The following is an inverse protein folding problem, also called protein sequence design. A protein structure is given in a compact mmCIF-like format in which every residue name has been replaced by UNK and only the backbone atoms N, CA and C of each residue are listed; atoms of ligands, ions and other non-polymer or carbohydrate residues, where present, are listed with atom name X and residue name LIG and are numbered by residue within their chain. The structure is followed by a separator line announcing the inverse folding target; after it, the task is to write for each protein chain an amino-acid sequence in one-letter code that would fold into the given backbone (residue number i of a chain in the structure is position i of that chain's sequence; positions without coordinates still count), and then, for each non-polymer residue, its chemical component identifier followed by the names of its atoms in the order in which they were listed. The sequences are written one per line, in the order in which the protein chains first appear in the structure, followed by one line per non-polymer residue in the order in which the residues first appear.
data_IF_281200282430
#
_entry.id   IF_281200282430
#
_cell.length_a   1.000
_cell.length_b   1.000
_cell.length_c   1.000
_cell.angle_alpha   90.00
_cell.angle_beta   90.00
_cell.angle_gamma   90.00
#
_symmetry.space_group_name_H-M   'P 1'
#
loop_
_entity.id
_entity.type
_entity.pdbx_description
1 polymer ?
#
# COMPACT_ATOMS: atom_id res chain seq x y z
N UNK A 1 4.29 -5.73 12.50
CA UNK A 1 5.44 -6.63 13.85
C UNK A 1 6.37 -6.48 13.19
N UNK A 2 7.70 -6.57 14.05
CA UNK A 2 8.90 -6.96 13.56
C UNK A 2 9.60 -7.50 14.61
N UNK A 3 10.49 -7.97 13.41
CA UNK A 3 11.95 -9.60 14.42
C UNK A 3 12.78 -8.99 13.78
N UNK A 4 13.87 -10.21 13.97
CA UNK A 4 15.33 -10.86 13.68
C UNK A 4 15.72 -12.06 12.75
N UNK A 5 16.21 -12.20 11.84
CA UNK A 5 16.47 -13.41 11.16
C UNK A 5 17.39 -14.41 12.15
N UNK A 6 18.23 -13.71 13.19
CA UNK A 6 18.85 -13.76 14.11
C UNK A 6 20.21 -14.82 13.62
N UNK A 7 20.54 -16.09 14.00
CA UNK A 7 21.77 -17.12 13.63
C UNK A 7 21.34 -17.70 12.31
N UNK A 8 21.17 -17.58 11.08
CA UNK A 8 21.14 -18.18 10.16
C UNK A 8 22.80 -18.35 9.09
N UNK A 9 22.10 -19.00 7.85
CA UNK A 9 23.71 -19.44 6.25
C UNK A 9 24.65 -17.84 6.41
N UNK A 10 23.94 -16.92 7.33
CA UNK A 10 25.34 -15.68 6.43
C UNK A 10 24.20 -14.82 7.22
N UNK A 11 25.30 -13.25 7.50
CA UNK A 11 24.82 -12.30 8.20
C UNK A 11 23.24 -11.53 7.22
N UNK A 12 23.86 -11.92 6.06
CA UNK A 12 22.71 -11.20 5.01
C UNK A 12 21.34 -12.06 4.21
N UNK A 13 21.70 -13.70 5.00
CA UNK A 13 21.18 -14.61 4.18
C UNK A 13 19.70 -14.58 5.36
N UNK A 14 18.87 -14.68 4.36
CA UNK A 14 17.52 -14.35 5.10
C UNK A 14 16.81 -15.66 5.59
N UNK A 15 15.93 -15.69 6.62
CA UNK A 15 15.68 -16.62 7.51
C UNK A 15 14.07 -16.99 6.66
N UNK A 16 13.39 -17.89 6.59
CA UNK A 16 12.04 -18.05 6.04
C UNK A 16 11.53 -18.22 7.23
N UNK A 17 11.92 -19.11 8.46
CA UNK A 17 11.27 -19.53 9.66
C UNK A 17 11.00 -17.89 10.62
N UNK A 18 11.78 -17.10 10.17
CA UNK A 18 11.91 -15.45 10.79
C UNK A 18 10.81 -15.00 9.77
N UNK A 19 10.55 -14.98 8.69
CA UNK A 19 9.88 -14.18 7.86
C UNK A 19 8.28 -14.88 7.79
N UNK A 20 7.87 -16.29 8.82
CA UNK A 20 6.68 -16.80 9.02
C UNK A 20 6.31 -15.93 10.22
N UNK A 21 6.81 -15.91 10.95
CA UNK A 21 7.14 -15.50 12.54
C UNK A 21 6.83 -14.04 12.52
N UNK A 22 7.31 -13.05 12.10
CA UNK A 22 7.13 -11.68 11.84
C UNK A 22 5.55 -11.85 11.19
N UNK A 23 5.06 -12.20 9.79
CA UNK A 23 3.66 -12.20 9.31
C UNK A 23 2.81 -12.80 10.28
N UNK A 24 2.62 -13.74 11.49
CA UNK A 24 2.14 -14.45 12.23
C UNK A 24 1.62 -13.47 13.43
N UNK A 25 3.21 -12.67 13.55
CA UNK A 25 3.17 -11.93 14.91
C UNK A 25 2.21 -10.71 14.14
N UNK A 26 2.21 -9.99 13.00
CA UNK A 26 1.37 -8.93 12.54
C UNK A 26 0.32 -9.38 12.53
N UNK A 27 -0.58 -10.85 12.22
CA UNK A 27 -1.70 -11.04 12.06
C UNK A 27 -2.00 -11.10 13.56
N UNK A 28 -1.77 -11.91 14.30
CA UNK A 28 -2.10 -11.73 15.83
C UNK A 28 -2.09 -10.94 16.61
N UNK A 29 -1.36 -9.50 16.17
CA UNK A 29 -1.48 -8.33 16.70
C UNK A 29 -2.88 -7.48 15.64
N UNK A 30 -2.70 -7.91 14.70
CA UNK A 30 -4.25 -7.33 14.07
C UNK A 30 -5.61 -7.80 14.33
N UNK A 31 -5.65 -9.17 14.78
CA UNK A 31 -6.67 -10.34 15.53
C UNK A 31 -7.17 -10.90 13.99
N UNK A 32 -6.49 -10.82 12.92
CA UNK A 32 -6.90 -11.21 11.98
C UNK A 32 -6.38 -12.71 11.76
N UNK A 33 -7.59 -13.57 11.02
CA UNK A 33 -6.95 -14.89 10.14
C UNK A 33 -6.52 -14.64 8.90
N UNK A 34 -5.53 -15.50 8.76
CA UNK A 34 -4.34 -15.42 7.49
C UNK A 34 -5.42 -15.22 6.21
N UNK A 35 -6.44 -15.77 6.00
CA UNK A 35 -7.25 -15.98 5.07
C UNK A 35 -8.49 -14.32 4.61
N UNK A 36 -8.02 -13.54 5.95
CA UNK A 36 -8.66 -12.35 5.39
C UNK A 36 -7.87 -11.18 5.13
N UNK A 37 -6.65 -11.93 4.96
CA UNK A 37 -5.89 -10.30 3.94
C UNK A 37 -5.62 -10.28 2.40
N UNK A 38 -6.01 -10.25 1.58
CA UNK A 38 -6.45 -10.24 0.30
C UNK A 38 -5.14 -10.40 -0.34
N UNK A 39 -4.11 -9.19 0.11
CA UNK A 39 -3.20 -9.01 -1.45
C UNK A 39 -1.75 -8.63 -0.25
N UNK A 40 -0.86 -9.33 -0.70
CA UNK A 40 0.57 -8.65 -0.51
C UNK A 40 1.94 -8.14 -0.81
N UNK A 41 1.95 -6.43 -0.86
CA UNK A 41 3.10 -6.49 -1.09
C UNK A 41 4.70 -6.81 -0.52
N UNK A 42 5.07 -7.44 -1.26
CA UNK A 42 6.60 -8.22 -0.92
C UNK A 42 7.59 -7.78 -0.50
N UNK A 43 8.67 -7.86 -0.40
CA UNK A 43 10.07 -7.34 -0.22
C UNK A 43 10.35 -7.74 -1.64
N UNK A 44 10.61 -8.83 -2.16
CA UNK A 44 10.27 -8.73 -3.79
C UNK A 44 11.93 -7.87 -4.34
N UNK A 45 12.98 -8.72 -4.09
CA UNK A 45 14.03 -7.89 -4.36
C UNK A 45 14.54 -8.52 -5.94
N UNK A 46 13.68 -9.89 -6.66
CA UNK A 46 14.69 -10.13 -7.70
C UNK A 46 15.67 -10.98 -7.44
N UNK A 47 15.71 -11.63 -5.96
CA UNK A 47 17.20 -12.24 -6.13
C UNK A 47 16.96 -13.85 -5.75
N UNK A 48 17.48 -14.60 -6.29
CA UNK A 48 17.63 -16.12 -7.07
C UNK A 48 17.26 -17.19 -5.79
N UNK A 49 17.75 -16.22 -4.31
CA UNK A 49 17.61 -17.25 -3.35
C UNK A 49 16.83 -16.29 -1.93
N UNK A 50 16.73 -14.87 -2.34
CA UNK A 50 15.23 -14.31 -1.41
C UNK A 50 13.96 -14.51 -2.14
N UNK A 51 13.64 -14.18 -3.29
CA UNK A 51 12.54 -14.47 -3.55
C UNK A 51 12.11 -15.60 -3.56
N UNK A 52 12.20 -16.86 -3.64
CA UNK A 52 11.72 -18.31 -3.19
C UNK A 52 11.86 -18.55 -1.40
N UNK A 53 12.39 -18.04 -0.62
CA UNK A 53 12.20 -17.98 0.74
C UNK A 53 11.45 -17.14 1.25
N UNK A 54 10.86 -16.15 0.82
CA UNK A 54 9.73 -15.10 0.90
C UNK A 54 8.74 -15.95 0.39
N UNK A 55 8.75 -16.60 -1.07
CA UNK A 55 7.64 -16.79 -1.19
C UNK A 55 6.56 -18.07 -0.43
N UNK A 56 7.91 -18.74 0.11
CA UNK A 56 7.47 -19.64 0.87
C UNK A 56 6.97 -19.96 2.06
N UNK A 57 7.44 -18.44 2.67
CA UNK A 57 6.80 -18.34 4.10
C UNK A 57 5.55 -17.90 3.44
N UNK A 58 5.20 -17.03 2.49
CA UNK A 58 3.80 -16.01 2.07
C UNK A 58 2.94 -17.91 1.89
N UNK A 59 3.25 -18.47 0.98
CA UNK A 59 2.38 -19.66 1.08
C UNK A 59 2.62 -20.83 2.49
N UNK A 60 3.72 -20.27 3.18
CA UNK A 60 3.13 -21.49 4.67
C UNK A 60 2.28 -20.21 5.62
N UNK A 61 2.29 -18.92 5.37
CA UNK A 61 0.80 -18.34 6.33
C UNK A 61 0.00 -18.26 5.45
N UNK A 62 0.09 -17.79 4.58
CA UNK A 62 -1.08 -16.59 3.85
C UNK A 62 -1.71 -17.97 2.91
N UNK A 63 -0.89 -18.73 2.07
CA UNK A 63 -1.31 -19.95 1.11
C UNK A 63 -2.53 -20.70 1.72
N UNK A 64 -2.40 -21.12 2.35
CA UNK A 64 -3.78 -22.67 2.94
C UNK A 64 -5.08 -21.62 3.15
N UNK A 65 -5.94 -22.56 3.48
CA UNK A 65 -7.13 -22.18 3.83
C UNK A 65 -7.86 -21.03 2.91
N UNK A 66 -7.54 -20.71 1.61
CA UNK A 66 -8.47 -19.71 1.04
C UNK A 66 -9.21 -20.51 0.28
N UNK A 67 -10.49 -19.90 -0.41
CA UNK A 67 -11.46 -20.15 -1.14
C UNK A 67 -11.00 -19.26 -2.78
N UNK A 68 -10.17 -17.91 -2.53
CA UNK A 68 -9.65 -17.05 -3.21
C UNK A 68 -7.89 -16.78 -3.10
N UNK A 69 -7.45 -16.60 -4.26
CA UNK A 69 -5.63 -17.02 -4.10
C UNK A 69 -5.58 -15.38 -3.46
N UNK A 70 -4.44 -15.29 -2.53
CA UNK A 70 -3.43 -14.52 -2.18
C UNK A 70 -3.17 -13.27 -3.55
N UNK A 71 -3.19 -12.47 -3.52
CA UNK A 71 -3.15 -11.34 -4.70
C UNK A 71 -0.85 -11.16 -4.27
N UNK A 72 -0.28 -11.31 -5.01
CA UNK A 72 0.85 -11.34 -4.63
C UNK A 72 1.71 -9.82 -5.63
N UNK A 73 2.51 -8.74 -5.15
CA UNK A 73 3.13 -8.30 -6.35
C UNK A 73 4.28 -7.23 -5.51
N UNK A 74 5.08 -6.59 -6.05
CA UNK A 74 6.06 -6.23 -5.61
C UNK A 74 6.40 -4.80 -6.51
N UNK A 75 6.46 -3.57 -5.77
CA UNK A 75 6.66 -1.84 -6.05
C UNK A 75 8.26 -1.94 -6.85
N UNK A 76 8.74 -2.89 -6.49
CA UNK A 76 9.97 -2.89 -6.84
C UNK A 76 10.26 -3.08 -8.33
N UNK A 77 9.86 -3.55 -8.73
CA UNK A 77 9.68 -3.75 -10.51
C UNK A 77 9.25 -2.79 -11.39
N UNK A 78 8.44 -1.68 -10.61
CA UNK A 78 8.56 -0.56 -11.28
C UNK A 78 9.61 0.47 -11.03
N UNK A 79 9.99 0.84 -9.57
CA UNK A 79 10.94 1.66 -9.22
C UNK A 79 12.20 1.43 -8.92
N UNK A 80 12.67 0.07 -8.66
CA UNK A 80 13.79 -0.55 -8.53
C UNK A 80 13.77 -0.44 -6.73
N UNK A 81 14.49 -1.19 -6.29
CA UNK A 81 14.64 -0.99 -4.68
C UNK A 81 15.63 0.57 -4.17
N UNK A 82 14.72 0.78 -3.64
CA UNK A 82 14.59 3.22 -3.18
C UNK A 82 15.37 2.25 -1.51
N UNK A 83 15.83 1.35 -1.17
CA UNK A 83 16.64 1.03 0.43
C UNK A 83 16.29 1.44 1.31
N UNK A 84 16.38 2.41 2.23
CA UNK A 84 15.36 3.05 3.63
C UNK A 84 13.68 3.62 3.09
N UNK A 85 13.33 3.68 2.02
CA UNK A 85 12.23 4.60 1.42
C UNK A 85 11.14 3.29 1.02
N UNK A 86 12.03 1.41 1.00
CA UNK A 86 11.34 0.79 0.02
C UNK A 86 10.21 0.26 0.89
N UNK A 87 9.85 0.27 2.49
CA UNK A 87 8.91 -0.03 2.74
C UNK A 87 7.94 1.39 3.37
N UNK A 88 8.22 2.80 2.64
CA UNK A 88 7.15 3.66 2.63
C UNK A 88 6.17 3.52 1.77
N UNK A 89 7.54 3.50 0.41
CA UNK A 89 6.83 3.21 -1.05
C UNK A 89 6.09 1.98 -1.58
N UNK A 90 6.25 0.69 -0.26
CA UNK A 90 5.32 -0.22 -0.60
C UNK A 90 3.95 0.03 0.38
N UNK A 91 3.98 0.91 1.20
CA UNK A 91 2.92 1.01 1.78
C UNK A 91 2.08 2.18 1.08
N UNK A 92 2.88 3.21 0.06
CA UNK A 92 2.03 4.06 -0.54
C UNK A 92 1.60 3.48 -1.70
N UNK A 93 1.99 2.48 -2.68
CA UNK A 93 1.33 1.56 -3.44
C UNK A 93 -0.01 0.80 -2.83
N UNK A 94 0.29 0.33 -1.66
CA UNK A 94 -0.89 -0.51 -0.72
C UNK A 94 -1.96 0.41 -0.73
N UNK A 95 -1.89 1.33 -0.27
CA UNK A 95 -3.20 2.61 0.15
C UNK A 95 -3.43 3.08 -1.23
N UNK A 96 -2.46 3.17 -2.09
CA UNK A 96 -3.26 3.86 -3.71
C UNK A 96 -4.31 2.29 -3.95
N UNK A 97 -3.68 1.19 -3.44
CA UNK A 97 -4.09 0.08 -4.50
C UNK A 97 -5.93 -0.32 -3.20
N UNK A 98 -5.65 0.12 -2.26
CA UNK A 98 -7.31 -0.23 -1.81
C UNK A 98 -7.78 0.63 -2.25
N UNK A 99 -7.38 2.30 -1.97
CA UNK A 99 -8.30 3.09 -2.58
C UNK A 99 -8.56 2.97 -4.11
N UNK A 100 -8.37 2.64 -4.78
CA UNK A 100 -9.12 2.33 -6.14
C UNK A 100 -9.47 0.99 -6.51
N UNK A 101 -9.23 -0.08 -5.43
CA UNK A 101 -9.89 -1.19 -5.75
C UNK A 101 -9.18 -2.14 -6.59
N UNK A 102 -7.73 -1.85 -6.83
CA UNK A 102 -7.24 -2.45 -8.18
C UNK A 102 -5.81 -3.09 -7.88
N UNK A 103 -5.46 -4.39 -7.69
CA UNK A 103 -4.01 -4.74 -7.45
C UNK A 103 -3.07 -4.44 -8.69
N UNK A 104 -1.96 -3.44 -8.72
CA UNK A 104 -1.35 -3.07 -9.90
C UNK A 104 -0.47 -4.26 -10.17
N UNK A 105 -0.08 -4.15 -11.69
CA UNK A 105 1.02 -5.44 -12.16
C UNK A 105 2.17 -5.40 -11.03
N UNK A 106 2.87 -6.70 -11.15
CA UNK A 106 4.67 -6.81 -11.00
C UNK A 106 4.69 -6.86 -12.58
N UNK A 107 5.94 -5.73 -12.28
CA UNK A 107 6.60 -5.90 -13.73
C UNK A 107 7.72 -7.17 -13.70
N UNK A 108 8.07 -7.57 -15.05
CA UNK A 108 8.94 -7.99 -15.68
C UNK A 108 9.09 -9.61 -15.29
N UNK A 109 7.84 -10.53 -14.82
CA UNK A 109 7.23 -11.50 -14.22
C UNK A 109 7.20 -12.33 -15.95
N UNK A 110 8.54 -12.99 -16.17
CA UNK A 110 7.88 -13.74 -17.58
C UNK A 110 7.77 -15.57 -17.06
N UNK A 111 8.00 -15.35 -16.18
CA UNK A 111 8.25 -17.13 -16.00
C UNK A 111 8.14 -16.98 -13.94
N UNK A 112 7.52 -17.74 -13.66
CA UNK A 112 7.69 -17.97 -12.29
C UNK A 112 8.85 -18.32 -11.58
N UNK A 113 9.35 -18.38 -10.30
CA UNK A 113 10.64 -19.16 -10.25
C UNK A 113 10.05 -20.86 -10.12
N UNK A 114 10.82 -21.55 -10.77
CA UNK A 114 11.01 -22.98 -10.08
C UNK A 114 11.90 -23.64 -8.94
N UNK A 115 11.98 -22.41 -8.16
CA UNK A 115 12.35 -23.07 -6.84
C UNK A 115 11.41 -22.56 -5.99
N UNK A 116 10.05 -22.31 -6.24
CA UNK A 116 8.39 -22.49 -5.45
C UNK A 116 7.79 -23.60 -5.93
N UNK A 117 7.08 -23.83 -4.93
CA UNK A 117 5.77 -24.82 -5.17
C UNK A 117 5.09 -24.22 -4.97
N UNK A 118 4.36 -23.27 -6.12
CA UNK A 118 2.81 -22.65 -6.44
C UNK A 118 2.18 -23.72 -6.16
N UNK A 119 1.78 -24.69 -6.48
CA UNK A 119 0.90 -25.56 -6.60
C UNK A 119 0.55 -26.08 -4.70
N UNK A 120 1.30 -25.76 -3.90
CA UNK A 120 1.04 -26.19 -2.31
C UNK A 120 0.14 -25.21 -1.74
N UNK A 121 -0.14 -23.64 -2.30
CA UNK A 121 -0.94 -22.78 -1.84
C UNK A 121 -1.79 -21.87 -2.47
N UNK A 122 -2.40 -21.44 -2.58
CA UNK A 122 -3.40 -20.49 -3.34
C UNK A 122 -2.37 -18.62 -2.98
N UNK A 123 -1.99 -18.52 -3.66
CA UNK A 123 -1.00 -17.07 -4.26
C UNK A 123 -0.71 -16.85 -5.64
N UNK A 124 -1.26 -15.89 -6.29
CA UNK A 124 -1.17 -15.07 -7.52
C UNK A 124 -0.74 -13.90 -7.55
N UNK A 125 0.92 -14.29 -8.17
CA UNK A 125 1.65 -13.34 -8.75
C UNK A 125 0.79 -12.70 -9.74
N UNK A 126 0.16 -10.82 -9.13
CA UNK A 126 0.01 -10.32 -10.06
C UNK A 126 0.56 -9.68 -11.28
N UNK A 127 0.48 -10.23 -12.20
CA UNK A 127 1.57 -9.49 -13.69
C UNK A 127 0.50 -8.94 -14.60
N UNK A 128 -0.94 -8.49 -14.35
CA UNK A 128 -1.99 -7.64 -14.81
C UNK A 128 -2.41 -6.88 -13.81
N UNK A 129 -3.32 -5.45 -14.04
CA UNK A 129 -4.12 -4.84 -13.13
C UNK A 129 -5.00 -5.45 -13.02
N UNK A 130 -5.15 -5.89 -11.14
CA UNK A 130 -6.57 -7.24 -11.43
C UNK A 130 -7.65 -6.17 -10.23
N UNK A 131 -8.68 -6.11 -10.32
CA UNK A 131 -9.78 -5.80 -9.26
C UNK A 131 -9.78 -6.48 -8.21
N UNK A 132 -9.44 -5.80 -7.20
CA UNK A 132 -9.90 -5.96 -5.68
C UNK A 132 -10.99 -7.43 -5.76
N UNK A 133 -10.56 -8.30 -4.74
CA UNK A 133 -11.86 -9.18 -5.25
C UNK A 133 -12.95 -8.68 -3.88
N UNK A 134 -14.07 -8.78 -3.71
CA UNK A 134 -15.48 -8.83 -3.64
C UNK A 134 -15.48 -9.97 -2.02
N UNK A 135 -14.35 -9.62 -0.97
CA UNK A 135 -14.67 -10.79 -0.20
C UNK A 135 -15.69 -10.65 0.72
N UNK A 136 -16.62 -9.75 1.14
CA UNK A 136 -17.39 -9.36 2.18
C UNK A 136 -16.78 -8.36 3.44
N UNK A 137 -15.88 -8.24 3.18
CA UNK A 137 -14.75 -7.50 4.78
C UNK A 137 -13.90 -6.20 3.86
N UNK A 138 -13.74 -5.41 4.34
CA UNK A 138 -12.69 -4.39 4.10
C UNK A 138 -11.53 -5.02 3.56
N UNK A 139 -11.04 -4.27 2.54
CA UNK A 139 -9.79 -4.83 1.65
C UNK A 139 -8.41 -4.61 2.76
N UNK A 140 -7.96 -5.69 2.60
CA UNK A 140 -6.95 -5.89 3.46
C UNK A 140 -5.37 -6.26 2.69
N UNK A 141 -4.16 -5.29 3.22
CA UNK A 141 -3.12 -5.99 2.28
C UNK A 141 -2.14 -6.18 3.32
N UNK A 142 -0.67 -6.92 3.36
CA UNK A 142 0.29 -7.12 3.82
C UNK A 142 1.35 -6.00 3.36
N UNK A 143 2.11 -5.50 3.91
CA UNK A 143 3.55 -5.03 3.39
C UNK A 143 4.78 -5.63 4.31
N UNK A 144 5.74 -6.34 3.31
CA UNK A 144 6.90 -6.91 3.72
C UNK A 144 8.10 -5.54 3.45
N UNK A 145 9.42 -5.50 4.24
CA UNK A 145 10.35 -5.07 4.25
C UNK A 145 11.07 -5.69 5.16
N UNK A 146 12.66 -6.82 4.36
CA UNK A 146 13.39 -7.08 5.10
C UNK A 146 14.43 -6.58 4.74
N UNK A 147 15.40 -6.17 5.95
CA UNK A 147 16.62 -5.47 6.02
C UNK A 147 17.75 -6.53 5.54
N UNK A 148 18.77 -6.28 5.05
CA UNK A 148 20.31 -7.20 4.45
C UNK A 148 20.74 -7.46 5.71
N UNK A 149 20.47 -6.56 7.14
CA UNK A 149 21.05 -7.07 8.61
C UNK A 149 20.27 -8.09 8.94
N UNK A 150 18.53 -8.71 8.56
CA UNK A 150 18.33 -9.55 9.27
C UNK A 150 17.59 -8.89 9.39
N UNK A 151 16.70 -7.49 9.67
CA UNK A 151 15.91 -6.95 10.37
C UNK A 151 14.63 -7.40 9.78
N UNK A 152 13.36 -7.73 10.00
CA UNK A 152 12.41 -7.90 9.09
C UNK A 152 11.20 -6.80 9.38
N UNK A 153 10.62 -6.61 9.22
CA UNK A 153 9.16 -5.67 9.03
C UNK A 153 7.85 -6.37 8.58
N UNK A 154 6.97 -6.79 9.02
CA UNK A 154 5.40 -6.62 8.61
C UNK A 154 4.39 -5.96 8.44
N UNK A 155 3.72 -5.65 8.12
CA UNK A 155 2.57 -4.06 8.61
C UNK A 155 1.31 -5.01 7.41
N UNK A 156 0.21 -4.56 8.27
CA UNK A 156 -1.10 -4.89 7.71
C UNK A 156 -1.83 -3.68 7.70
N UNK A 157 -2.56 -3.38 6.71
CA UNK A 157 -3.22 -2.03 6.18
C UNK A 157 -4.51 -2.85 5.73
N UNK A 158 -5.42 -2.24 5.93
CA UNK A 158 -6.96 -2.22 5.71
C UNK A 158 -7.60 -0.53 5.52
N UNK A 159 -8.60 -1.24 4.60
CA UNK A 159 -9.57 0.08 4.07
C UNK A 159 -9.97 0.69 5.08
N UNK A 160 -10.42 2.05 5.35
CA UNK A 160 -10.87 3.00 6.17
C UNK A 160 -12.08 2.43 5.92
N UNK A 161 -13.11 2.31 7.25
CA UNK A 161 -14.89 2.51 7.24
C UNK A 161 -15.28 3.02 6.00
N UNK A 162 -16.18 2.90 5.65
CA UNK A 162 -17.03 3.56 4.51
C UNK A 162 -17.68 4.60 5.67
N UNK A 163 -17.20 5.80 5.58
CA UNK A 163 -17.85 6.47 6.19
C UNK A 163 -19.74 7.20 5.67
N UNK A 164 -20.68 6.37 6.07
CA UNK A 164 -21.90 6.60 5.47
C UNK A 164 -22.33 7.65 6.07
N UNK A 165 -21.97 8.62 6.85
CA UNK A 165 -22.11 9.93 7.47
C UNK A 165 -21.71 10.71 6.90
N UNK A 166 -21.10 10.61 5.69
CA UNK A 166 -20.06 11.71 4.89
C UNK A 166 -21.16 11.80 3.39
N UNK A 167 -21.92 11.10 3.58
CA UNK A 167 -23.55 12.07 2.39
C UNK A 167 -23.37 13.36 4.25
N UNK A 168 -22.46 14.01 4.33
CA UNK A 168 -22.53 15.44 5.13
C UNK A 168 -23.35 16.19 3.51
N UNK A 169 -24.68 16.36 4.05
CA UNK A 169 -25.17 17.10 3.19
C UNK A 169 -24.65 18.32 2.96
N UNK A 170 -23.62 18.09 1.82
CA UNK A 170 -22.45 19.53 1.29
C UNK A 170 -24.13 20.15 1.47
N UNK A 171 -23.95 21.33 1.89
CA UNK A 171 -24.48 22.77 2.27
C UNK A 171 -24.41 23.72 0.97
N UNK A 172 -25.51 23.39 -0.32
CA UNK A 172 -24.47 23.63 -0.86
C UNK A 172 -24.79 25.19 -1.45
N UNK A 173 -23.74 26.06 -0.91
CA UNK A 173 -23.74 27.29 -0.93
C UNK A 173 -24.88 27.56 -2.11
N UNK A 174 -25.96 28.80 -1.65
CA UNK A 174 -26.85 29.18 -2.54
C UNK A 174 -26.37 29.42 -3.90
N UNK A 175 -27.11 29.51 -4.77
CA UNK A 175 -27.11 30.06 -6.35
C UNK A 175 -26.18 31.16 -6.15
N UNK A 176 -25.06 31.58 -6.77
CA UNK A 176 -24.23 33.09 -6.95
C UNK A 176 -23.74 33.72 -5.16
N UNK A 177 -23.39 32.43 -4.51
CA UNK A 177 -22.46 32.70 -3.31
C UNK A 177 -21.17 32.76 -4.01
N UNK A 178 -20.31 33.56 -3.23
CA UNK A 178 -18.67 33.91 -3.36
C UNK A 178 -17.84 33.06 -2.37
N UNK A 179 -17.37 32.79 -2.57
CA UNK A 179 -16.24 31.32 -1.62
C UNK A 179 -14.87 31.86 -2.11
N UNK A 180 -14.76 32.42 -0.96
CA UNK A 180 -13.33 32.83 -0.85
C UNK A 180 -12.22 31.69 -0.63
N UNK A 181 -11.21 31.11 -2.00
CA UNK A 181 -9.61 30.67 -1.88
C UNK A 181 -8.81 31.26 -1.75
N UNK A 182 -8.39 31.02 -0.87
CA UNK A 182 -7.24 32.13 0.17
C UNK A 182 -5.56 30.67 -0.16
N UNK A 183 -5.20 31.89 -0.56
CA UNK A 183 -3.35 30.82 -1.03
C UNK A 183 -2.25 31.80 -0.76
N UNK A 184 -1.76 31.65 -0.01
CA UNK A 184 -0.29 31.73 1.08
C UNK A 184 1.35 30.82 0.68
N UNK A 185 2.48 31.75 0.64
CA UNK A 185 3.41 31.46 0.18
C UNK A 185 4.35 32.18 0.69
N UNK A 186 5.88 31.58 1.18
CA UNK A 186 6.65 32.77 1.88
C UNK A 186 7.67 33.68 0.98
N UNK A 187 7.48 33.36 -0.46
CA UNK A 187 8.23 34.30 -1.50
C UNK A 187 7.00 34.07 -2.43
N UNK A 188 7.03 35.38 -3.54
CA UNK A 188 6.27 35.39 -4.21
C UNK A 188 5.87 34.28 -5.94
N UNK A 189 7.43 33.23 -5.67
CA UNK A 189 7.66 32.62 -6.61
C UNK A 189 6.79 31.41 -6.15
N UNK A 190 6.94 31.22 -4.97
CA UNK A 190 5.91 29.73 -3.86
C UNK A 190 4.75 30.42 -3.80
N UNK A 191 3.89 30.94 -3.34
CA UNK A 191 2.71 32.07 -3.98
C UNK A 191 2.19 31.17 -5.55
N UNK A 192 3.09 31.68 -6.35
CA UNK A 192 2.50 31.44 -7.69
C UNK A 192 2.40 29.78 -8.12
N UNK A 193 3.35 29.29 -7.39
CA UNK A 193 3.57 27.97 -7.73
C UNK A 193 1.88 27.14 -7.01
N UNK A 194 1.44 27.43 -5.55
CA UNK A 194 0.59 27.04 -4.80
C UNK A 194 -0.87 27.11 -5.90
N UNK A 195 -0.89 28.52 -6.21
CA UNK A 195 -1.75 29.18 -6.86
C UNK A 195 -2.00 28.25 -8.02
N UNK A 196 -0.60 27.67 -9.03
CA UNK A 196 -0.94 26.78 -10.46
C UNK A 196 -1.32 25.48 -10.03
N UNK A 197 -0.27 25.16 -8.68
CA UNK A 197 -1.26 23.67 -8.24
C UNK A 197 -2.62 23.86 -7.52
N UNK A 198 -3.17 24.32 -7.25
CA UNK A 198 -4.71 24.55 -7.19
C UNK A 198 -5.24 24.63 -8.03
N UNK A 199 -4.90 25.54 -9.14
CA UNK A 199 -5.67 25.69 -10.55
C UNK A 199 -5.58 24.42 -11.32
N UNK A 200 -4.31 23.46 -11.31
CA UNK A 200 -4.36 21.88 -11.54
C UNK A 200 -5.12 20.94 -11.53
N UNK A 201 -5.47 21.00 -9.89
CA UNK A 201 -6.34 20.03 -9.10
C UNK A 201 -7.84 20.44 -9.29
N UNK A 202 -8.17 22.20 -9.15
CA UNK A 202 -9.62 22.55 -9.68
C UNK A 202 -10.07 21.81 -11.09
N UNK A 203 -8.91 21.92 -11.96
CA UNK A 203 -8.96 22.00 -13.74
C UNK A 203 -8.99 20.09 -14.04
N UNK A 204 -8.31 19.54 -13.10
CA UNK A 204 -8.41 17.73 -13.19
C UNK A 204 -9.99 17.68 -12.72
N UNK A 205 -10.24 16.11 -12.78
CA UNK A 205 -11.49 15.48 -12.55
C UNK A 205 -11.15 15.43 -11.13
N UNK A 206 -11.62 16.10 -10.12
CA UNK A 206 -12.21 16.28 -8.83
C UNK A 206 -13.58 16.73 -8.97
N UNK A 207 -14.08 15.80 -8.07
CA UNK A 207 -15.49 15.58 -6.93
C UNK A 207 -15.71 16.73 -6.11
N UNK A 208 -14.49 17.64 -5.45
CA UNK A 208 -14.58 18.68 -4.68
C UNK A 208 -14.98 19.75 -5.20
N UNK A 209 -16.27 20.26 -3.80
CA UNK A 209 -16.65 21.04 -4.52
C UNK A 209 -16.08 22.44 -3.92
N UNK A 210 -16.31 23.69 -4.55
CA UNK A 210 -15.85 25.02 -4.03
C UNK A 210 -15.69 25.40 -2.89
N UNK A 211 -16.76 24.93 -2.24
CA UNK A 211 -17.09 25.31 -0.73
C UNK A 211 -15.76 24.69 -0.05
N UNK A 212 -15.75 23.44 -0.23
CA UNK A 212 -14.84 22.54 0.38
C UNK A 212 -13.46 22.32 0.23
N UNK A 213 -13.12 23.06 -1.50
CA UNK A 213 -11.30 23.94 -1.28
C UNK A 213 -10.99 24.95 -0.69
N UNK A 214 -12.44 25.40 -0.72
CA UNK A 214 -12.69 27.18 0.39
C UNK A 214 -12.00 26.82 1.43
N UNK A 215 -12.74 26.04 2.13
CA UNK A 215 -12.96 25.89 3.30
C UNK A 215 -10.83 24.61 3.90
N UNK A 216 -10.75 23.61 3.01
CA UNK A 216 -9.38 23.28 3.34
C UNK A 216 -8.59 24.51 3.39
N UNK A 217 -8.37 25.35 2.26
CA UNK A 217 -7.82 26.07 2.57
C UNK A 217 -7.81 26.91 3.51
N UNK A 218 -8.80 27.51 3.79
CA UNK A 218 -8.91 28.43 5.57
C UNK A 218 -7.92 27.89 6.56
N UNK A 219 -8.87 26.44 6.88
CA UNK A 219 -8.52 25.83 7.99
C UNK A 219 -7.58 24.81 7.94
N UNK A 220 -6.76 24.09 6.82
CA UNK A 220 -5.94 23.45 7.13
C UNK A 220 -4.22 23.80 6.60
N UNK A 221 -4.22 24.88 6.01
CA UNK A 221 -3.10 25.37 4.91
C UNK A 221 -2.12 26.60 6.72
N UNK A 222 -1.25 26.35 6.33
CA UNK A 222 -0.71 27.45 7.03
C UNK A 222 -0.35 28.70 5.85
N UNK A 223 -0.63 29.76 6.80
CA UNK A 223 -0.54 31.24 6.26
C UNK A 223 0.31 31.88 6.52
N UNK A 224 0.75 32.50 5.49
CA UNK A 224 2.40 33.24 5.31
C UNK A 224 2.42 34.52 4.91
N UNK A 225 2.76 35.60 5.61
CA UNK A 225 3.08 36.95 4.94
C UNK A 225 3.22 37.00 3.44
#
# INVERSE_FOLDING_TARGET
AVNQDGASNGLTAPNDAAQEQVIRAALASARLAPAEVDAVEAHGTGTKLGDPIEAGALLATYGRHRESPLLLGSLKSNIGHTHATAGVAGVIKTVMAIRNGLVPATLHVEELSPHVDWDEGAIEVVTEPTPWPDTGHPRRAGVSAFGISGTNAHLILEEAPRDEAATREAVAAPPGSVVPWVVSGRTPDALREQARRLNEFVAGDTEALPGEVGWSLATTRSVFE
#
